data_IF_403404433720
#
_entry.id   IF_403404433720
#
_cell.length_a   1.000
_cell.length_b   1.000
_cell.length_c   1.000
_cell.angle_alpha   90.00
_cell.angle_beta   90.00
_cell.angle_gamma   90.00
#
_symmetry.space_group_name_H-M   'P 1'
#
loop_
_entity.id
_entity.type
_entity.pdbx_description
1 polymer ?
#
# COMPACT_ATOMS: atom_id res chain seq x y z
N UNK A 1 33.99 3.09 -27.39
CA UNK A 1 33.38 3.01 -25.86
C UNK A 1 32.16 3.01 -26.41
N UNK A 2 31.34 1.25 -26.17
CA UNK A 2 29.89 0.82 -26.51
C UNK A 2 29.62 0.85 -24.73
N UNK A 3 29.08 1.53 -24.51
CA UNK A 3 28.06 2.00 -23.29
C UNK A 3 26.91 1.25 -23.41
N UNK A 4 26.72 -0.09 -22.37
CA UNK A 4 25.50 -0.95 -22.73
C UNK A 4 25.02 -0.62 -20.94
N UNK A 5 23.87 0.39 -21.48
CA UNK A 5 23.06 0.66 -20.52
C UNK A 5 22.53 -0.70 -19.47
N UNK A 6 23.04 -0.86 -18.50
CA UNK A 6 22.41 -1.57 -17.39
C UNK A 6 20.87 -1.98 -17.43
N UNK A 7 21.25 -3.42 -17.90
CA UNK A 7 19.12 -3.30 -17.34
C UNK A 7 18.80 -2.62 -16.12
N UNK A 8 17.40 -2.29 -16.39
CA UNK A 8 16.96 -1.11 -15.59
C UNK A 8 17.02 -1.92 -13.81
N UNK A 9 18.21 -1.20 -13.50
CA UNK A 9 18.51 -2.44 -11.54
C UNK A 9 17.79 -1.23 -10.95
N UNK A 10 16.51 -0.66 -11.13
CA UNK A 10 16.12 0.00 -10.04
C UNK A 10 15.24 -1.15 -9.29
N UNK A 11 16.13 -1.20 -7.62
CA UNK A 11 15.53 -1.92 -6.71
C UNK A 11 14.41 -1.04 -5.99
N UNK A 12 13.43 -1.77 -5.64
CA UNK A 12 12.58 -1.50 -5.10
C UNK A 12 12.73 -0.59 -3.92
N UNK A 13 12.28 -0.15 -2.73
CA UNK A 13 12.58 0.12 -1.16
C UNK A 13 12.67 -0.83 -0.44
N UNK A 14 12.11 -1.97 -0.43
CA UNK A 14 12.18 -3.24 0.44
C UNK A 14 11.23 -3.03 1.20
N UNK A 15 10.97 -3.93 1.81
CA UNK A 15 10.43 -4.55 2.95
C UNK A 15 10.93 -3.61 4.65
N UNK A 16 12.20 -3.55 4.32
CA UNK A 16 12.54 -2.92 5.86
C UNK A 16 12.41 -1.45 5.40
N UNK A 17 11.56 -0.47 4.34
CA UNK A 17 11.27 0.66 3.75
C UNK A 17 9.96 0.56 4.47
N UNK A 18 9.13 -0.27 4.85
CA UNK A 18 7.38 -0.07 4.39
C UNK A 18 7.27 0.37 5.86
N UNK A 19 6.32 1.28 6.04
CA UNK A 19 5.50 1.88 7.33
C UNK A 19 5.13 0.40 8.29
N UNK A 20 5.39 0.84 9.30
CA UNK A 20 5.50 -0.04 10.37
C UNK A 20 4.14 -0.88 10.38
N UNK A 21 2.59 0.02 10.12
CA UNK A 21 1.44 -0.65 9.98
C UNK A 21 1.38 -1.50 9.58
N UNK A 22 1.95 -1.10 7.93
CA UNK A 22 2.32 -2.24 6.50
C UNK A 22 2.57 -3.20 6.93
N UNK A 23 4.37 -3.08 7.29
CA UNK A 23 5.11 -3.98 7.43
C UNK A 23 4.71 -5.30 8.72
N UNK A 24 4.09 -4.63 9.40
CA UNK A 24 3.82 -5.75 10.70
C UNK A 24 2.37 -6.01 10.94
N UNK A 25 1.58 -6.10 9.43
CA UNK A 25 -0.06 -5.98 9.18
C UNK A 25 -0.45 -7.97 9.50
N UNK A 26 -1.16 -8.19 10.08
CA UNK A 26 -1.56 -9.24 10.20
C UNK A 26 -2.47 -10.07 9.24
N UNK A 27 -3.05 -9.35 8.53
CA UNK A 27 -3.78 -9.64 7.29
C UNK A 27 -3.40 -9.29 5.90
N UNK A 28 -1.65 -8.71 5.81
CA UNK A 28 -1.68 -8.61 4.12
C UNK A 28 -0.57 -9.66 4.26
N UNK A 29 -0.24 -10.55 3.36
CA UNK A 29 0.34 -11.68 2.97
C UNK A 29 1.82 -11.16 2.75
N UNK A 30 2.94 -12.63 3.21
CA UNK A 30 3.90 -12.14 2.28
C UNK A 30 4.40 -11.38 1.15
N UNK A 31 3.24 -12.25 0.08
CA UNK A 31 3.22 -11.74 -1.25
C UNK A 31 2.36 -9.76 -1.35
N UNK A 32 1.67 -9.84 -0.78
CA UNK A 32 0.99 -8.25 -1.01
C UNK A 32 2.07 -7.12 0.10
N UNK A 33 3.19 -7.78 0.98
CA UNK A 33 4.13 -6.80 1.24
C UNK A 33 5.36 -6.77 0.39
N UNK A 34 5.60 -8.04 -0.21
CA UNK A 34 6.64 -8.15 -1.31
C UNK A 34 6.29 -6.90 -2.52
N UNK A 35 4.89 -6.60 -2.76
CA UNK A 35 4.26 -6.30 -4.22
C UNK A 35 4.83 -4.70 -3.67
N UNK A 36 4.01 -4.30 -2.24
CA UNK A 36 4.32 -2.94 -2.03
C UNK A 36 5.68 -2.18 -2.10
N UNK A 37 6.47 -3.33 -1.48
CA UNK A 37 7.66 -3.15 -1.01
C UNK A 37 8.27 -3.03 -2.60
N UNK A 38 7.98 -3.42 -3.63
CA UNK A 38 8.52 -2.97 -5.11
C UNK A 38 8.57 -1.89 -5.69
N UNK A 39 8.08 -1.01 -5.17
CA UNK A 39 7.87 0.60 -5.38
C UNK A 39 8.79 1.12 -5.06
N UNK A 40 10.00 1.75 -6.29
CA UNK A 40 10.98 3.00 -6.03
C UNK A 40 11.02 3.69 -5.29
N UNK A 41 9.79 4.38 -4.62
CA UNK A 41 9.76 5.34 -3.63
C UNK A 41 8.51 4.84 -3.17
N UNK A 42 8.14 5.00 -2.06
CA UNK A 42 6.77 5.31 -1.23
C UNK A 42 6.00 6.08 -1.94
N UNK A 43 4.75 5.98 -2.19
CA UNK A 43 3.94 7.23 -2.44
C UNK A 43 3.70 7.94 -1.78
N UNK A 44 3.45 9.15 -1.81
CA UNK A 44 2.57 10.31 -1.39
C UNK A 44 0.97 10.32 -1.66
N UNK A 45 0.16 10.55 -0.24
CA UNK A 45 -1.16 10.42 -0.55
C UNK A 45 -1.32 11.76 -1.66
N UNK A 46 -2.05 10.99 -2.52
CA UNK A 46 -2.71 11.95 -3.59
C UNK A 46 -4.22 12.48 -2.75
N UNK A 47 -4.26 13.99 -2.89
CA UNK A 47 -5.65 14.26 -2.47
C UNK A 47 -6.92 14.77 -3.74
N UNK A 48 -6.41 14.06 -4.95
CA UNK A 48 -7.45 13.73 -5.86
C UNK A 48 -8.09 12.03 -5.33
N UNK A 49 -7.53 11.31 -4.89
CA UNK A 49 -7.80 10.35 -4.96
C UNK A 49 -9.33 9.77 -4.43
N UNK A 50 -10.03 9.29 -4.99
CA UNK A 50 -11.65 9.04 -4.48
C UNK A 50 -12.18 7.68 -4.48
N UNK A 51 -12.19 7.44 -3.54
CA UNK A 51 -12.71 5.74 -3.49
C UNK A 51 -13.66 5.69 -2.62
N UNK A 52 -14.92 5.01 -3.19
CA UNK A 52 -16.17 4.99 -2.47
C UNK A 52 -16.29 3.79 -1.33
N UNK A 53 -15.55 2.76 -0.98
CA UNK A 53 -15.20 1.73 -0.17
C UNK A 53 -14.44 2.17 1.11
N UNK A 54 -13.48 2.88 0.92
CA UNK A 54 -12.59 3.51 1.51
C UNK A 54 -13.42 4.79 2.00
N UNK A 55 -14.09 5.44 1.55
CA UNK A 55 -15.32 6.53 2.36
C UNK A 55 -16.13 6.36 3.28
N UNK A 56 -16.78 4.65 2.70
CA UNK A 56 -17.17 3.61 3.79
C UNK A 56 -16.81 3.18 5.27
N UNK A 57 -15.58 2.97 4.66
CA UNK A 57 -15.00 2.37 5.95
C UNK A 57 -14.29 3.57 6.85
N UNK A 58 -13.82 4.94 6.78
CA UNK A 58 -13.89 6.07 7.44
C UNK A 58 -15.28 6.03 7.91
N UNK A 59 -16.64 6.03 7.40
CA UNK A 59 -18.16 6.50 7.65
C UNK A 59 -18.37 5.71 8.82
N UNK A 60 -18.20 4.37 8.95
CA UNK A 60 -18.53 3.53 9.92
C UNK A 60 -17.39 3.10 10.81
N UNK A 61 -16.00 2.93 10.33
CA UNK A 61 -14.95 2.74 11.33
C UNK A 61 -14.23 3.93 12.27
N UNK A 62 -15.00 5.27 11.95
CA UNK A 62 -14.24 6.48 12.37
C UNK A 62 -14.14 6.41 13.78
N UNK A 63 -14.90 5.64 14.60
CA UNK A 63 -14.97 5.60 16.14
C UNK A 63 -14.04 4.85 17.15
N UNK A 64 -13.59 3.65 15.42
CA UNK A 64 -12.98 2.48 16.44
C UNK A 64 -11.16 2.16 15.85
N UNK A 65 -10.43 2.64 16.08
CA UNK A 65 -8.90 2.96 15.24
C UNK A 65 -8.67 1.61 15.09
N UNK A 66 -8.79 0.51 15.62
CA UNK A 66 -8.73 -0.99 15.46
C UNK A 66 -8.86 -2.08 14.18
N UNK A 67 -10.38 -1.40 14.63
CA UNK A 67 -11.27 -2.23 13.66
C UNK A 67 -11.17 -1.18 11.87
N UNK A 68 -10.78 0.11 12.59
CA UNK A 68 -10.77 0.72 10.60
C UNK A 68 -9.44 0.38 9.97
N UNK A 69 -8.66 0.52 11.07
CA UNK A 69 -7.22 -0.13 10.65
C UNK A 69 -7.48 -1.78 9.81
N UNK A 70 -7.75 -2.48 10.58
CA UNK A 70 -8.06 -3.96 9.49
C UNK A 70 -9.67 -3.74 8.31
N UNK A 71 -10.36 -2.86 8.50
CA UNK A 71 -10.67 -2.86 7.60
C UNK A 71 -9.96 -2.18 5.98
N UNK A 72 -9.12 -1.17 6.48
CA UNK A 72 -8.36 -0.86 5.49
C UNK A 72 -7.03 -1.62 4.88
N UNK A 73 -6.31 -3.09 6.01
CA UNK A 73 -5.72 -3.43 5.28
C UNK A 73 -6.24 -4.64 4.73
N UNK A 74 -7.69 -5.06 4.98
CA UNK A 74 -8.40 -6.14 3.96
C UNK A 74 -9.10 -5.33 2.93
N UNK A 75 -9.47 -4.21 2.48
CA UNK A 75 -9.59 -3.62 1.32
C UNK A 75 -8.56 -3.29 0.46
N UNK A 76 -7.13 -3.19 0.81
CA UNK A 76 -5.89 -2.50 0.35
C UNK A 76 -5.15 -4.20 0.20
N UNK A 77 -5.61 -5.46 0.64
CA UNK A 77 -4.93 -6.94 0.29
C UNK A 77 -6.32 -7.04 -0.90
N UNK A 78 -7.53 -6.80 -0.99
CA UNK A 78 -8.41 -6.94 -2.19
C UNK A 78 -7.54 -6.12 -3.61
N UNK A 79 -7.30 -5.40 -3.04
CA UNK A 79 -6.38 -4.35 -4.74
C UNK A 79 -5.67 -5.04 -5.02
N UNK A 80 -4.67 -5.12 -4.08
CA UNK A 80 -3.19 -5.55 -4.21
C UNK A 80 -3.64 -7.43 -5.16
N UNK A 81 -4.40 -7.94 -4.74
CA UNK A 81 -5.04 -9.07 -5.84
C UNK A 81 -5.46 -9.05 -7.16
N UNK A 82 -5.94 -7.54 -7.13
CA UNK A 82 -6.18 -7.50 -8.52
C UNK A 82 -5.53 -6.57 -9.80
N UNK A 83 -3.93 -6.25 -8.87
CA UNK A 83 -3.03 -5.61 -8.91
C UNK A 83 -2.54 -4.26 -9.37
N UNK A 84 -3.98 -3.46 -8.22
CA UNK A 84 -4.50 -2.46 -7.96
C UNK A 84 -3.09 -1.73 -6.99
N UNK A 85 -1.85 -1.53 -7.46
CA UNK A 85 -0.83 -1.24 -6.30
C UNK A 85 -0.92 0.00 -5.43
N UNK A 86 -1.32 1.24 -6.63
CA UNK A 86 -1.14 2.45 -6.49
C UNK A 86 -2.27 2.71 -5.47
N UNK A 87 -3.45 2.38 -5.78
CA UNK A 87 -4.92 2.10 -4.83
C UNK A 87 -5.19 1.87 -3.72
N UNK A 88 -4.09 0.69 -3.37
CA UNK A 88 -4.15 0.07 -2.43
C UNK A 88 -2.75 0.94 -1.27
N UNK A 89 -1.81 1.38 -1.67
CA UNK A 89 -1.40 2.53 -0.68
C UNK A 89 -1.80 3.57 -0.65
N UNK A 90 -2.77 4.02 -1.65
CA UNK A 90 -3.40 5.18 -1.36
C UNK A 90 -4.94 4.92 0.19
N UNK A 91 -4.81 3.85 -0.10
CA UNK A 91 -6.13 3.25 1.16
C UNK A 91 -5.05 2.90 2.59
N UNK A 92 -4.11 2.15 2.26
CA UNK A 92 -2.54 1.79 3.35
C UNK A 92 -1.92 3.44 3.95
N UNK A 93 -2.02 4.46 3.51
CA UNK A 93 -1.51 5.75 3.96
C UNK A 93 -2.83 6.27 4.24
N UNK A 94 -3.80 6.28 3.49
CA UNK A 94 -5.40 7.03 4.39
C UNK A 94 -5.59 7.09 5.98
N UNK A 95 -4.96 6.34 6.70
CA UNK A 95 -4.40 6.26 8.01
C UNK A 95 -3.30 6.27 8.93
N UNK A 96 -2.11 6.98 8.24
CA UNK A 96 -0.86 7.19 8.44
C UNK A 96 -0.77 8.38 9.35
#
# INVERSE_FOLDING_TARGET
LFQVEKPNTQLGIGIDALPSSVRNSKILSGNNLGQLANVLELPLIDPSFEDGHLKQIFQYYSLNPGEMEKELHLYAGKLLETGKINEAWQVLLANA
#
